data_IF_747974473937
#
_entry.id   IF_747974473937
#
_cell.length_a   1.000
_cell.length_b   1.000
_cell.length_c   1.000
_cell.angle_alpha   90.00
_cell.angle_beta   90.00
_cell.angle_gamma   90.00
#
_symmetry.space_group_name_H-M   'P 1'
#
loop_
_entity.id
_entity.type
_entity.pdbx_description
1 polymer ?
#
# COMPACT_ATOMS: atom_id res chain seq x y z
N UNK A 1 -47.28 21.91 -33.94
CA UNK A 1 -46.01 22.02 -33.85
C UNK A 1 -44.93 21.51 -32.53
N UNK A 2 -45.39 20.19 -32.42
CA UNK A 2 -44.59 19.02 -31.62
C UNK A 2 -44.28 18.07 -31.93
N UNK A 3 -44.14 17.79 -33.43
CA UNK A 3 -43.93 16.76 -34.14
C UNK A 3 -41.92 16.88 -34.54
N UNK A 4 -41.39 17.87 -34.82
CA UNK A 4 -40.28 18.53 -35.36
C UNK A 4 -39.02 18.44 -34.70
N UNK A 5 -39.53 18.40 -33.63
CA UNK A 5 -38.29 18.14 -32.18
C UNK A 5 -37.72 17.17 -32.01
N UNK A 6 -38.65 15.98 -32.49
CA UNK A 6 -38.24 14.37 -31.87
C UNK A 6 -37.08 13.93 -33.34
N UNK A 7 -37.35 14.72 -34.44
CA UNK A 7 -36.82 14.17 -35.46
C UNK A 7 -34.66 14.66 -35.61
N UNK A 8 -34.79 15.90 -34.69
CA UNK A 8 -33.64 16.09 -35.06
C UNK A 8 -32.70 15.52 -33.98
N UNK A 9 -33.37 15.35 -32.77
CA UNK A 9 -32.24 14.54 -31.35
C UNK A 9 -32.11 13.51 -32.11
N UNK A 10 -32.93 12.41 -32.92
CA UNK A 10 -32.54 10.95 -33.48
C UNK A 10 -31.34 11.14 -34.83
N UNK A 11 -31.61 12.42 -35.33
CA UNK A 11 -30.06 12.65 -36.30
C UNK A 11 -28.89 12.72 -35.87
N UNK A 12 -28.82 13.64 -34.87
CA UNK A 12 -27.53 13.81 -33.51
C UNK A 12 -27.15 12.21 -33.12
N UNK A 13 -27.97 11.55 -32.59
CA UNK A 13 -27.59 10.20 -32.43
C UNK A 13 -26.65 9.10 -33.28
N UNK A 14 -26.95 9.37 -34.17
CA UNK A 14 -26.33 8.90 -35.50
C UNK A 14 -24.92 9.10 -36.28
N UNK A 15 -24.32 10.12 -35.40
CA UNK A 15 -23.06 10.74 -36.24
C UNK A 15 -21.92 10.54 -35.37
N UNK A 16 -22.51 9.56 -33.80
CA UNK A 16 -21.11 9.48 -33.15
C UNK A 16 -20.52 8.08 -33.32
N UNK A 17 -21.16 7.37 -34.39
CA UNK A 17 -20.80 5.65 -34.67
C UNK A 17 -19.89 5.08 -36.11
N UNK A 18 -19.17 6.25 -36.27
CA UNK A 18 -18.58 6.42 -37.17
C UNK A 18 -16.94 7.49 -37.28
N UNK A 19 -16.27 6.63 -36.49
CA UNK A 19 -15.14 6.38 -36.10
C UNK A 19 -14.36 5.61 -35.01
N UNK A 20 -14.80 4.44 -35.53
CA UNK A 20 -13.88 3.36 -34.95
C UNK A 20 -13.02 3.14 -35.71
N UNK A 21 -11.97 3.50 -35.98
CA UNK A 21 -10.69 2.94 -36.60
C UNK A 21 -10.20 1.51 -36.64
N UNK A 22 -10.36 0.86 -37.13
CA UNK A 22 -10.30 -0.77 -36.94
C UNK A 22 -8.96 -1.11 -36.09
N UNK A 23 -9.11 -1.10 -35.15
CA UNK A 23 -7.60 -1.51 -34.11
C UNK A 23 -7.62 -3.17 -34.74
N UNK A 24 -6.95 -3.44 -35.60
CA UNK A 24 -6.51 -4.44 -35.65
C UNK A 24 -5.88 -5.35 -34.50
N UNK A 25 -6.51 -6.76 -33.96
CA UNK A 25 -6.71 -7.60 -33.28
C UNK A 25 -5.69 -8.19 -33.33
N UNK A 26 -3.98 -8.18 -32.84
CA UNK A 26 -3.30 -9.10 -32.99
C UNK A 26 -3.66 -10.37 -32.50
N UNK A 27 -4.41 -11.17 -32.88
CA UNK A 27 -4.70 -12.57 -32.89
C UNK A 27 -3.37 -13.16 -33.19
N UNK A 28 -2.60 -13.26 -32.11
CA UNK A 28 -1.42 -13.99 -32.38
C UNK A 28 -1.77 -15.60 -32.18
N UNK A 29 -2.24 -15.79 -33.91
CA UNK A 29 -2.62 -17.53 -33.98
C UNK A 29 -0.89 -18.38 -33.99
N UNK A 30 -1.02 -18.97 -32.94
CA UNK A 30 -0.01 -20.09 -33.41
C UNK A 30 -0.35 -21.39 -34.10
N UNK A 31 0.53 -20.87 -35.31
CA UNK A 31 0.56 -22.15 -36.51
C UNK A 31 1.34 -23.11 -36.01
N UNK A 32 0.52 -24.47 -35.62
CA UNK A 32 1.05 -25.61 -35.08
C UNK A 32 1.06 -26.04 -36.84
N UNK A 33 2.66 -26.13 -36.91
CA UNK A 33 2.64 -26.58 -38.38
C UNK A 33 2.84 -28.50 -37.91
N UNK A 34 2.78 -29.41 -38.92
CA UNK A 34 1.94 -30.35 -38.35
C UNK A 34 3.87 -31.38 -38.94
N UNK A 35 4.73 -30.92 -38.67
CA UNK A 35 6.23 -31.30 -38.44
C UNK A 35 7.19 -31.33 -37.78
N UNK A 36 6.68 -31.45 -36.71
CA UNK A 36 7.50 -32.37 -35.62
C UNK A 36 9.36 -31.86 -35.39
N UNK A 37 9.78 -30.78 -35.78
CA UNK A 37 10.92 -30.00 -35.28
C UNK A 37 10.77 -28.84 -34.69
N UNK A 38 10.85 -28.43 -32.97
CA UNK A 38 10.74 -27.28 -32.91
C UNK A 38 12.01 -27.15 -31.95
N UNK A 39 13.14 -26.13 -32.42
CA UNK A 39 14.03 -25.49 -31.84
C UNK A 39 13.77 -25.65 -30.24
N UNK A 40 14.50 -25.40 -29.22
CA UNK A 40 14.65 -25.84 -28.33
C UNK A 40 14.30 -24.07 -27.58
N UNK A 41 13.34 -23.80 -27.60
CA UNK A 41 13.23 -22.54 -26.10
C UNK A 41 14.14 -22.83 -25.36
N UNK A 42 14.51 -22.24 -24.92
CA UNK A 42 15.38 -21.88 -23.13
C UNK A 42 14.09 -21.51 -22.55
N UNK A 43 14.65 -22.38 -21.48
CA UNK A 43 13.50 -22.20 -20.70
C UNK A 43 13.51 -20.71 -20.02
N UNK A 44 12.84 -19.87 -20.64
CA UNK A 44 12.62 -18.91 -19.85
C UNK A 44 11.87 -18.89 -18.46
N UNK A 45 12.58 -18.66 -17.47
CA UNK A 45 12.21 -18.27 -16.28
C UNK A 45 12.63 -16.75 -16.13
N UNK A 46 11.71 -16.28 -16.76
CA UNK A 46 11.21 -14.73 -16.80
C UNK A 46 10.12 -14.78 -15.77
N UNK A 47 10.80 -14.32 -14.03
CA UNK A 47 9.65 -14.03 -13.04
C UNK A 47 9.83 -12.62 -13.68
N UNK A 48 8.42 -12.38 -13.69
CA UNK A 48 8.22 -10.87 -13.97
C UNK A 48 9.32 -9.90 -12.93
N UNK A 49 9.94 -9.21 -13.75
CA UNK A 49 10.63 -8.36 -13.76
C UNK A 49 10.37 -6.85 -14.19
N UNK A 50 11.14 -5.66 -13.90
CA UNK A 50 10.61 -4.54 -13.93
C UNK A 50 10.52 -4.32 -15.54
N UNK A 51 10.78 -5.14 -16.05
CA UNK A 51 10.95 -4.77 -17.72
C UNK A 51 10.21 -5.87 -18.18
N UNK A 52 9.19 -6.37 -17.40
CA UNK A 52 7.48 -7.50 -18.03
C UNK A 52 6.83 -6.20 -18.38
N UNK A 53 6.12 -6.18 -19.44
CA UNK A 53 5.23 -5.51 -20.22
C UNK A 53 3.91 -5.04 -19.41
N UNK A 54 3.47 -4.27 -18.91
CA UNK A 54 1.95 -3.57 -18.74
C UNK A 54 0.70 -5.00 -18.90
N UNK A 55 0.53 -5.48 -17.80
CA UNK A 55 -0.87 -6.29 -17.85
C UNK A 55 -1.70 -6.40 -16.96
N UNK A 56 -2.89 -7.45 -17.12
CA UNK A 56 -4.09 -7.24 -16.17
C UNK A 56 -4.06 -8.89 -15.10
N UNK A 57 -3.02 -8.06 -13.94
CA UNK A 57 -2.99 -9.67 -13.02
C UNK A 57 -4.09 -9.65 -12.37
N UNK A 58 -4.83 -10.98 -12.16
CA UNK A 58 -5.63 -11.08 -11.70
C UNK A 58 -5.74 -12.50 -10.65
N UNK A 59 -6.44 -12.99 -9.46
CA UNK A 59 -6.85 -13.84 -8.65
C UNK A 59 -8.40 -14.55 -8.89
N UNK A 60 -8.28 -15.56 -8.99
CA UNK A 60 -10.01 -16.27 -9.48
C UNK A 60 -10.19 -15.52 -10.71
N UNK A 61 -9.71 -15.02 -11.38
CA UNK A 61 -10.47 -14.35 -12.71
C UNK A 61 -11.60 -12.85 -12.64
N UNK A 62 -10.49 -12.17 -11.09
CA UNK A 62 -10.83 -11.10 -10.92
C UNK A 62 -9.34 -10.10 -11.14
N UNK A 63 -9.45 -8.83 -11.70
CA UNK A 63 -8.11 -8.09 -11.45
C UNK A 63 -7.65 -7.99 -9.86
N UNK A 64 -7.05 -7.45 -9.86
CA UNK A 64 -6.17 -7.51 -8.42
C UNK A 64 -6.66 -6.49 -7.42
N UNK A 65 -6.62 -5.35 -8.41
CA UNK A 65 -7.94 -3.94 -7.57
C UNK A 65 -8.76 -4.61 -7.02
N UNK A 66 -9.73 -5.42 -7.83
CA UNK A 66 -10.67 -5.54 -6.80
C UNK A 66 -10.96 -6.15 -5.56
N UNK A 67 -9.69 -6.28 -4.81
CA UNK A 67 -9.55 -6.82 -3.56
C UNK A 67 -9.13 -5.50 -2.90
N UNK A 68 -8.73 -4.21 -3.59
CA UNK A 68 -8.42 -3.50 -2.85
C UNK A 68 -9.62 -2.99 -2.17
N UNK A 69 -8.97 -2.06 -0.13
CA UNK A 69 -9.84 -1.66 0.45
C UNK A 69 -9.85 -0.31 0.71
N UNK A 70 -10.74 0.04 1.08
CA UNK A 70 -10.59 1.55 1.69
C UNK A 70 -10.39 1.38 3.34
N UNK A 71 -9.28 1.61 3.97
CA UNK A 71 -8.93 0.98 5.34
C UNK A 71 -9.80 2.02 6.44
N UNK A 72 -9.97 2.93 5.83
CA UNK A 72 -10.49 3.92 6.88
C UNK A 72 -12.35 3.16 7.14
N UNK A 73 -13.02 2.54 6.10
CA UNK A 73 -14.15 1.62 6.52
C UNK A 73 -13.69 0.51 7.42
N UNK A 74 -12.80 -0.02 7.37
CA UNK A 74 -12.20 -1.43 8.29
C UNK A 74 -12.56 -0.83 9.22
N UNK A 75 -14.09 -1.61 10.11
CA UNK A 75 -13.94 -1.84 11.67
C UNK A 75 -12.30 -1.97 12.57
N UNK A 76 -11.42 -2.99 12.34
CA UNK A 76 -10.71 -2.73 12.73
C UNK A 76 -9.54 -1.43 12.93
N UNK A 77 -9.68 -0.71 12.02
CA UNK A 77 -9.05 0.30 11.85
C UNK A 77 -9.66 1.32 12.37
N UNK A 78 -11.06 1.72 12.13
CA UNK A 78 -11.63 2.85 13.13
C UNK A 78 -11.58 2.58 14.56
N UNK A 79 -11.25 1.72 14.87
CA UNK A 79 -11.10 0.98 16.13
C UNK A 79 -9.29 1.52 16.73
N UNK A 80 -8.33 1.21 16.12
CA UNK A 80 -7.08 1.77 16.20
C UNK A 80 -7.15 2.92 16.11
N UNK A 81 -7.65 4.12 15.27
CA UNK A 81 -8.00 4.95 15.20
C UNK A 81 -8.78 5.72 16.46
N UNK A 82 -9.53 5.37 17.15
CA UNK A 82 -10.28 5.64 18.25
C UNK A 82 -9.36 5.57 19.08
N UNK A 83 -8.61 4.38 19.15
CA UNK A 83 -8.33 3.63 20.86
C UNK A 83 -6.78 4.37 20.37
N UNK A 84 -5.82 4.49 19.57
CA UNK A 84 -4.58 4.48 19.51
C UNK A 84 -4.64 5.89 18.75
N UNK A 85 -4.47 6.30 17.83
CA UNK A 85 -4.18 7.36 16.43
C UNK A 85 -4.78 8.43 17.25
N UNK A 86 -5.71 8.84 17.72
CA UNK A 86 -6.31 9.73 18.32
C UNK A 86 -5.97 10.21 19.61
N UNK A 87 -5.14 9.05 20.68
CA UNK A 87 -4.44 9.50 21.81
C UNK A 87 -3.38 10.01 21.14
N UNK A 88 -2.61 9.45 20.74
CA UNK A 88 -1.14 9.75 20.22
C UNK A 88 -1.59 10.71 19.69
N UNK A 89 -2.41 12.05 18.58
CA UNK A 89 -2.35 12.82 18.08
C UNK A 89 -1.93 14.24 19.62
N UNK A 90 -2.32 13.94 20.90
CA UNK A 90 -2.01 14.76 21.93
C UNK A 90 -0.51 14.36 22.11
N UNK A 91 -0.45 13.16 22.44
CA UNK A 91 1.12 12.65 23.49
C UNK A 91 2.33 12.62 22.64
N UNK A 92 2.24 12.33 20.95
CA UNK A 92 3.02 12.06 20.32
C UNK A 92 3.05 12.13 18.14
N UNK A 93 2.31 13.61 18.31
CA UNK A 93 1.54 13.83 17.10
C UNK A 93 1.97 13.95 15.97
N UNK A 94 3.31 13.46 15.91
CA UNK A 94 4.56 13.15 14.62
C UNK A 94 3.77 11.48 14.75
N UNK A 95 4.50 10.81 15.70
CA UNK A 95 3.95 9.25 15.14
C UNK A 95 2.71 9.25 14.51
N UNK A 96 1.88 9.90 15.53
CA UNK A 96 -0.22 9.79 15.09
C UNK A 96 0.06 10.28 13.58
N UNK A 97 0.72 10.79 12.97
CA UNK A 97 0.55 11.73 11.70
C UNK A 97 1.29 10.58 10.53
N UNK A 98 2.03 9.93 10.78
CA UNK A 98 2.74 8.66 10.70
C UNK A 98 2.22 7.63 10.02
N UNK A 99 1.29 7.25 11.21
CA UNK A 99 0.52 5.96 11.46
C UNK A 99 -0.74 6.51 10.20
N UNK A 100 -1.20 7.70 10.40
CA UNK A 100 -2.32 8.18 9.28
C UNK A 100 -1.61 8.36 7.56
N UNK A 101 -0.82 8.73 7.75
CA UNK A 101 0.31 8.78 6.20
C UNK A 101 0.20 7.44 5.85
N UNK A 102 0.54 6.21 6.53
CA UNK A 102 0.79 5.24 6.56
C UNK A 102 -0.57 4.25 5.83
N UNK A 103 -1.91 4.48 6.65
CA UNK A 103 -3.00 4.18 6.01
C UNK A 103 -3.85 4.73 4.89
N UNK A 104 -3.39 6.23 5.13
CA UNK A 104 -3.68 6.36 3.37
C UNK A 104 -3.18 6.54 1.93
N UNK A 105 -2.11 6.69 2.62
CA UNK A 105 -0.88 6.13 1.13
C UNK A 105 -0.29 4.84 0.94
N UNK A 106 -0.87 4.17 1.16
CA UNK A 106 -0.54 2.44 1.50
C UNK A 106 -1.89 2.22 0.52
N UNK A 107 -1.68 1.00 -0.62
CA UNK A 107 -2.84 0.35 -0.94
C UNK A 107 -2.98 -1.05 0.12
N UNK A 108 -4.37 -0.97 0.58
CA UNK A 108 -4.84 -2.00 1.41
C UNK A 108 -5.68 -3.59 0.26
N UNK A 109 -5.09 -4.43 0.72
CA UNK A 109 -5.55 -5.70 -0.65
C UNK A 109 -6.16 -6.47 0.49
N UNK A 110 -7.28 -6.79 0.87
CA UNK A 110 -7.81 -8.34 1.58
C UNK A 110 -8.05 -9.47 0.42
N UNK A 111 -6.64 -9.97 0.36
CA UNK A 111 -7.21 -11.28 -1.12
C UNK A 111 -7.70 -12.42 -0.54
N UNK A 112 -8.62 -13.13 -1.03
CA UNK A 112 -8.98 -14.49 -0.79
C UNK A 112 -8.03 -16.10 -0.68
N UNK A 113 -6.94 -15.38 -0.55
CA UNK A 113 -6.04 -16.55 -1.10
C UNK A 113 -4.76 -16.59 -0.03
N UNK A 114 -3.90 -17.68 0.32
CA UNK A 114 -2.76 -17.63 1.31
C UNK A 114 -1.78 -16.67 0.92
N UNK A 115 -1.12 -16.37 1.91
CA UNK A 115 0.14 -15.23 1.24
C UNK A 115 1.76 -16.24 1.22
N UNK A 116 2.44 -16.16 0.51
CA UNK A 116 3.53 -16.49 0.85
C UNK A 116 4.62 -16.32 2.02
N UNK A 117 4.57 -17.75 2.65
CA UNK A 117 5.27 -17.52 4.01
C UNK A 117 6.68 -16.96 3.81
N UNK A 118 7.14 -16.25 4.97
CA UNK A 118 7.98 -15.64 5.50
C UNK A 118 9.21 -16.85 5.83
N UNK A 119 10.28 -17.08 5.50
CA UNK A 119 11.11 -17.97 6.65
C UNK A 119 11.51 -17.59 8.34
N UNK A 120 10.82 -18.13 8.69
CA UNK A 120 10.78 -17.86 10.22
C UNK A 120 11.90 -17.23 10.68
N UNK A 121 13.34 -17.73 10.32
CA UNK A 121 14.61 -16.89 11.04
C UNK A 121 14.76 -15.48 10.19
N UNK A 122 13.97 -15.32 9.43
CA UNK A 122 13.73 -13.89 8.42
C UNK A 122 13.09 -12.67 9.26
N UNK A 123 11.89 -13.04 10.47
CA UNK A 123 11.30 -12.57 11.03
C UNK A 123 11.18 -12.72 12.61
N UNK A 124 12.47 -13.34 13.14
CA UNK A 124 13.23 -13.47 14.73
C UNK A 124 12.29 -14.61 15.29
N UNK A 125 11.74 -15.75 14.78
CA UNK A 125 11.10 -16.77 15.42
C UNK A 125 11.68 -18.37 15.02
N UNK A 126 11.38 -18.71 16.19
CA UNK A 126 11.62 -19.98 16.04
C UNK A 126 10.76 -21.22 15.30
N UNK A 127 9.77 -20.71 14.80
CA UNK A 127 8.85 -21.78 14.69
C UNK A 127 8.41 -21.19 13.39
N UNK A 128 7.18 -22.26 12.58
CA UNK A 128 6.49 -21.67 11.79
C UNK A 128 5.42 -20.96 11.86
N UNK A 129 5.11 -20.16 11.22
CA UNK A 129 4.13 -18.94 11.21
C UNK A 129 2.94 -19.17 10.34
N UNK A 130 2.17 -18.64 10.44
CA UNK A 130 0.88 -18.25 9.07
C UNK A 130 0.95 -16.80 9.13
N UNK A 131 1.43 -16.63 7.37
CA UNK A 131 1.79 -15.25 7.14
C UNK A 131 0.05 -14.71 6.72
N UNK A 132 -0.28 -14.11 7.52
CA UNK A 132 -1.56 -13.35 7.50
C UNK A 132 -0.91 -12.05 6.63
N UNK A 133 -0.31 -11.15 7.00
CA UNK A 133 -0.22 -9.77 5.96
C UNK A 133 1.34 -9.68 5.54
N UNK A 134 1.22 -9.11 4.35
CA UNK A 134 3.10 -9.20 3.77
C UNK A 134 2.85 -7.54 2.87
N UNK A 135 3.47 -6.74 3.91
CA UNK A 135 3.86 -5.35 3.14
C UNK A 135 4.94 -5.06 2.46
N UNK A 136 4.87 -4.59 1.39
CA UNK A 136 5.57 -3.53 0.64
C UNK A 136 6.02 -2.40 0.91
N UNK A 137 6.43 -1.41 0.21
CA UNK A 137 6.57 0.09 0.03
C UNK A 137 5.12 0.93 0.54
N UNK A 138 4.48 -0.02 -0.57
CA UNK A 138 3.43 0.95 -1.56
C UNK A 138 1.82 0.53 -1.05
N UNK A 139 2.02 -1.19 -0.52
CA UNK A 139 0.92 -2.20 -0.85
C UNK A 139 1.11 -2.75 0.58
N UNK A 140 0.06 -2.97 1.00
CA UNK A 140 -0.37 -4.19 2.20
C UNK A 140 -1.25 -5.21 1.81
N UNK A 141 -0.70 -6.70 1.76
CA UNK A 141 -1.48 -7.57 1.35
C UNK A 141 -1.55 -8.15 2.55
N UNK A 142 -2.75 -8.70 2.46
CA UNK A 142 -3.89 -9.08 4.03
C UNK A 142 -4.56 -10.73 3.43
N UNK A 143 -4.09 -11.39 3.79
CA UNK A 143 -5.24 -13.18 4.04
C UNK A 143 -6.08 -13.00 4.16
N UNK A 144 -7.19 -12.92 3.91
CA UNK A 144 -8.24 -12.58 4.07
C UNK A 144 -9.23 -13.74 4.43
N UNK A 145 -8.81 -15.33 4.52
CA UNK A 145 -9.13 -16.49 4.56
C UNK A 145 -8.46 -16.70 6.42
N UNK A 146 -7.74 -15.95 7.04
CA UNK A 146 -7.24 -16.00 8.17
C UNK A 146 -7.75 -14.91 8.70
N UNK A 147 -7.84 -13.19 8.13
CA UNK A 147 -7.81 -12.18 9.24
C UNK A 147 -9.49 -11.87 9.21
N UNK A 148 -9.93 -12.34 8.29
CA UNK A 148 -12.18 -12.29 8.38
C UNK A 148 -12.60 -13.41 9.44
N UNK A 149 -11.62 -14.14 9.67
CA UNK A 149 -11.57 -15.29 11.12
C UNK A 149 -11.31 -14.91 12.78
N UNK A 150 -10.33 -13.78 12.89
CA UNK A 150 -9.58 -13.33 13.79
C UNK A 150 -11.07 -12.53 14.96
N UNK A 151 -10.66 -12.69 15.93
CA UNK A 151 -11.15 -12.08 16.94
C UNK A 151 -10.93 -10.80 16.78
N UNK A 152 -11.78 -9.51 16.71
CA UNK A 152 -11.89 -7.89 16.20
C UNK A 152 -10.81 -7.31 17.07
N UNK A 153 -10.23 -8.03 18.46
CA UNK A 153 -9.13 -7.38 19.06
C UNK A 153 -7.40 -7.77 18.22
N UNK A 154 -7.60 -9.25 17.86
CA UNK A 154 -6.62 -9.49 16.98
C UNK A 154 -6.13 -8.91 15.93
N UNK A 155 -7.30 -8.43 14.89
CA UNK A 155 -7.47 -7.48 13.73
C UNK A 155 -7.07 -6.34 14.06
N UNK A 156 -7.46 -5.81 14.92
CA UNK A 156 -6.83 -4.10 15.43
C UNK A 156 -5.39 -4.59 15.66
N UNK A 157 -5.13 -5.42 15.97
CA UNK A 157 -3.62 -5.82 16.94
C UNK A 157 -2.70 -6.16 14.97
N UNK A 158 -2.93 -6.47 14.18
CA UNK A 158 -2.56 -6.97 12.84
C UNK A 158 -2.72 -5.61 12.10
N UNK A 159 -3.92 -4.79 12.44
CA UNK A 159 -3.63 -3.46 11.72
C UNK A 159 -2.77 -2.76 12.25
N UNK A 160 -2.50 -2.75 13.12
CA UNK A 160 -1.60 -1.59 14.22
C UNK A 160 -0.24 -2.06 14.05
N UNK A 161 0.20 -3.47 14.20
CA UNK A 161 1.51 -3.71 13.31
C UNK A 161 2.34 -3.46 12.04
N UNK A 162 0.66 -3.61 11.23
CA UNK A 162 1.26 -3.51 9.76
C UNK A 162 1.30 -1.50 9.09
N UNK A 163 0.49 -1.40 9.88
CA UNK A 163 1.13 0.55 10.53
C UNK A 163 2.47 0.82 10.95
N UNK A 164 2.62 0.14 11.84
CA UNK A 164 3.79 0.35 12.64
C UNK A 164 5.34 -0.29 11.76
N UNK A 165 4.81 -1.39 11.08
CA UNK A 165 6.01 -1.70 9.62
C UNK A 165 6.36 -0.87 8.53
N UNK A 166 4.79 -0.29 8.22
CA UNK A 166 4.86 1.38 7.25
C UNK A 166 5.64 2.21 7.43
N UNK A 167 5.67 2.85 9.22
CA UNK A 167 6.74 3.90 9.34
C UNK A 167 7.98 3.01 8.98
N UNK A 168 8.08 2.09 9.93
CA UNK A 168 9.35 1.25 9.60
C UNK A 168 10.32 1.64 8.16
N UNK A 169 9.41 1.50 7.32
CA UNK A 169 9.63 1.17 5.93
C UNK A 169 9.98 2.44 5.32
N UNK A 170 9.68 3.38 6.00
CA UNK A 170 9.31 5.01 5.68
C UNK A 170 11.37 5.48 5.00
N UNK A 171 11.57 5.00 6.02
CA UNK A 171 13.58 5.30 5.32
C UNK A 171 13.87 4.78 4.06
N UNK A 172 13.30 4.08 3.55
CA UNK A 172 13.50 3.18 2.43
C UNK A 172 12.43 3.93 1.48
N UNK A 173 11.51 4.67 1.35
CA UNK A 173 10.68 5.30 0.50
C UNK A 173 11.58 6.44 -0.23
N UNK A 174 10.89 6.82 -1.37
CA UNK A 174 11.01 7.90 -2.33
C UNK A 174 10.78 9.03 -1.68
N UNK A 175 11.76 10.43 -2.85
CA UNK A 175 11.81 11.49 -1.94
C UNK A 175 10.17 12.35 -1.95
N UNK A 176 8.56 11.30 -2.74
CA UNK A 176 8.02 12.01 -2.43
C UNK A 176 7.38 11.84 -1.81
N UNK A 177 7.39 10.05 -1.33
CA UNK A 177 6.78 9.80 0.06
C UNK A 177 6.96 10.63 1.37
N UNK A 178 8.62 10.50 1.50
CA UNK A 178 9.44 11.25 2.85
C UNK A 178 8.27 12.81 2.38
N UNK A 179 8.36 13.79 1.17
CA UNK A 179 7.56 15.12 1.33
C UNK A 179 6.24 14.90 1.60
N UNK A 180 5.15 13.50 1.68
CA UNK A 180 4.21 13.53 2.01
C UNK A 180 3.89 12.97 3.64
N UNK A 181 4.96 12.34 4.21
CA UNK A 181 4.97 12.62 5.24
C UNK A 181 5.43 13.48 5.76
N UNK A 182 6.15 14.04 5.33
CA UNK A 182 6.24 15.45 6.23
C UNK A 182 5.51 16.36 6.49
N UNK A 183 4.47 16.54 5.64
CA UNK A 183 3.08 17.35 6.07
C UNK A 183 2.17 16.91 6.31
N UNK A 184 2.36 15.30 6.75
CA UNK A 184 1.11 14.63 7.14
C UNK A 184 0.75 15.23 8.77
N UNK A 185 1.43 15.86 9.78
CA UNK A 185 1.37 16.44 10.67
C UNK A 185 0.06 17.48 10.31
N UNK A 186 -0.11 18.20 9.43
CA UNK A 186 -1.16 19.47 8.68
C UNK A 186 -2.34 18.96 8.91
N UNK A 187 -2.62 17.26 8.32
CA UNK A 187 -3.86 16.45 8.19
C UNK A 187 -4.61 16.58 9.49
N UNK A 188 -3.81 16.38 10.45
CA UNK A 188 -3.98 16.12 12.17
C UNK A 188 -4.87 17.27 12.56
N UNK A 189 -5.11 18.48 11.92
CA UNK A 189 -5.11 20.08 12.36
C UNK A 189 -6.52 20.12 11.44
N UNK A 190 -7.65 19.75 11.88
CA UNK A 190 -9.15 20.23 10.73
C UNK A 190 -8.70 21.39 10.17
N UNK A 191 -8.16 22.70 10.54
CA UNK A 191 -8.85 23.65 10.14
C UNK A 191 -6.85 24.55 9.05
N UNK A 192 -6.06 23.32 9.15
CA UNK A 192 -4.76 23.14 8.31
C UNK A 192 -5.37 22.66 6.67
N UNK A 193 -6.53 21.46 6.09
CA UNK A 193 -6.97 21.38 5.47
C UNK A 193 -6.50 21.76 3.57
N UNK A 194 -6.86 23.29 3.94
CA UNK A 194 -6.10 23.66 2.58
C UNK A 194 -5.02 24.07 2.42
N UNK A 195 -4.32 23.97 3.56
CA UNK A 195 -2.35 24.46 3.45
C UNK A 195 -2.22 23.39 3.21
N UNK A 196 -3.02 21.70 3.64
CA UNK A 196 -2.38 20.27 3.54
C UNK A 196 -2.85 20.29 2.34
N UNK A 197 -3.41 20.89 1.38
CA UNK A 197 -3.84 20.73 -0.02
C UNK A 197 -2.59 21.40 -0.62
N UNK A 198 -2.05 22.31 -0.48
CA UNK A 198 -1.31 23.47 -1.61
C UNK A 198 0.02 22.50 -0.90
N UNK A 199 0.44 22.22 0.10
CA UNK A 199 1.66 21.37 0.72
C UNK A 199 1.84 20.18 -0.55
N UNK A 200 0.47 19.29 -0.52
CA UNK A 200 1.08 18.11 -1.09
C UNK A 200 0.35 18.22 -2.41
N UNK A 201 0.13 19.47 -3.07
CA UNK A 201 0.29 19.61 -4.81
C UNK A 201 1.78 19.92 -5.01
N UNK A 202 2.36 20.67 -3.77
CA UNK A 202 3.75 21.47 -4.24
C UNK A 202 5.04 20.04 -3.84
N UNK A 203 4.57 18.74 -2.97
CA UNK A 203 5.15 17.86 -2.86
C UNK A 203 4.72 16.96 -4.72
N UNK A 204 3.85 17.32 -4.60
CA UNK A 204 4.13 16.30 -6.39
C UNK A 204 4.70 17.46 -7.20
N UNK A 205 4.52 17.80 -7.41
CA UNK A 205 5.05 19.25 -8.39
C UNK A 205 6.98 19.31 -8.60
N UNK A 206 7.32 19.14 -7.03
CA UNK A 206 8.74 19.14 -6.73
C UNK A 206 9.29 17.72 -7.18
N UNK A 207 8.58 17.11 -7.07
CA UNK A 207 9.02 15.31 -7.33
C UNK A 207 8.55 14.71 -8.45
N UNK A 208 8.03 15.57 -9.36
CA UNK A 208 6.96 14.90 -10.42
C UNK A 208 7.92 14.27 -11.61
N UNK A 209 9.17 14.66 -11.94
CA UNK A 209 10.18 14.29 -12.72
C UNK A 209 11.57 13.16 -11.72
N UNK A 210 11.55 13.57 -10.31
CA UNK A 210 12.07 12.87 -9.67
C UNK A 210 11.00 10.95 -9.05
N UNK A 211 9.96 10.83 -9.15
CA UNK A 211 9.15 10.00 -9.26
C UNK A 211 9.41 9.17 -10.30
N UNK A 212 9.69 9.81 -11.62
CA UNK A 212 10.16 8.55 -12.39
C UNK A 212 11.52 8.30 -13.02
N UNK A 213 12.17 8.65 -12.12
CA UNK A 213 14.24 8.08 -11.88
C UNK A 213 14.10 6.85 -11.63
N UNK A 214 12.97 6.22 -10.67
CA UNK A 214 12.91 4.98 -10.12
C UNK A 214 11.28 4.47 -9.96
N UNK A 215 11.07 3.67 -9.95
CA UNK A 215 10.36 2.80 -9.64
C UNK A 215 11.19 1.33 -9.29
N UNK A 216 12.71 1.70 -9.04
CA UNK A 216 13.71 1.13 -8.23
C UNK A 216 13.18 1.88 -6.76
N UNK A 217 12.30 0.66 -6.16
CA UNK A 217 11.55 0.50 -4.91
C UNK A 217 13.48 1.43 -4.25
N UNK A 218 12.81 2.37 -3.18
CA UNK A 218 14.10 3.40 -2.34
C UNK A 218 14.94 4.26 -2.93
N UNK A 219 15.67 4.57 -2.35
CA UNK A 219 16.72 5.61 -2.85
C UNK A 219 17.48 4.67 -3.68
N UNK A 220 17.69 3.72 -4.09
CA UNK A 220 18.74 2.43 -4.41
C UNK A 220 19.43 1.36 -3.36
N UNK A 221 18.21 1.70 -2.56
CA UNK A 221 18.58 1.14 -1.23
C UNK A 221 17.81 -0.64 -1.10
N UNK A 222 18.68 -1.63 -0.64
CA UNK A 222 17.97 -3.05 -0.50
C UNK A 222 17.38 -2.54 0.73
N UNK A 223 16.00 -3.28 0.63
CA UNK A 223 15.14 -3.29 1.91
C UNK A 223 15.32 -4.52 2.55
N UNK A 224 16.27 -4.20 3.67
CA UNK A 224 16.72 -5.48 4.39
C UNK A 224 16.39 -4.89 5.90
N UNK A 225 15.16 -5.51 6.17
CA UNK A 225 14.59 -5.60 7.65
C UNK A 225 15.72 -6.63 8.79
N UNK A 226 15.87 -6.65 9.34
CA UNK A 226 16.72 -7.27 10.74
C UNK A 226 15.58 -8.11 11.77
N UNK A 227 15.79 -9.08 12.19
CA UNK A 227 15.57 -9.58 13.56
C UNK A 227 14.68 -8.83 14.46
N UNK A 228 15.88 -7.93 14.64
CA UNK A 228 15.35 -6.99 15.97
C UNK A 228 14.41 -5.26 15.11
N UNK A 229 14.18 -5.65 13.98
CA UNK A 229 12.96 -4.65 13.36
C UNK A 229 11.68 -5.16 13.64
N UNK A 230 11.57 -5.90 13.50
CA UNK A 230 10.53 -7.27 13.84
C UNK A 230 10.05 -7.29 15.19
N UNK A 231 11.00 -7.47 16.04
CA UNK A 231 10.86 -7.41 17.62
C UNK A 231 10.34 -5.76 17.93
N UNK A 232 11.34 -4.96 17.30
CA UNK A 232 10.69 -3.47 18.23
C UNK A 232 9.21 -3.81 17.66
N UNK A 233 8.84 -3.71 16.06
CA UNK A 233 7.63 -3.20 15.64
C UNK A 233 6.29 -3.87 16.95
N UNK A 234 6.65 -5.49 16.98
CA UNK A 234 5.99 -6.36 17.85
C UNK A 234 5.19 -5.74 19.41
N UNK A 235 7.12 -4.92 19.65
CA UNK A 235 7.16 -4.19 21.18
C UNK A 235 6.35 -2.78 20.97
N UNK A 236 6.40 -1.76 19.65
CA UNK A 236 6.02 -0.82 19.77
C UNK A 236 4.30 -0.97 19.49
N UNK A 237 3.80 -1.84 19.03
CA UNK A 237 2.73 -2.66 18.80
C UNK A 237 1.60 -3.19 20.08
N UNK A 238 2.58 -3.29 21.15
CA UNK A 238 2.23 -3.85 22.52
C UNK A 238 2.36 -2.56 23.25
N UNK A 239 2.63 -1.84 23.43
CA UNK A 239 3.16 -0.75 24.28
C UNK A 239 1.86 0.31 24.02
N UNK A 240 1.44 0.51 22.46
CA UNK A 240 0.31 1.51 22.00
C UNK A 240 -1.28 0.93 22.12
N UNK A 241 -1.03 -0.24 22.08
CA UNK A 241 -2.46 -0.85 22.18
C UNK A 241 -2.41 -1.28 23.81
N UNK A 242 -1.62 -1.29 24.75
CA UNK A 242 -2.01 -1.92 26.33
C UNK A 242 -1.26 -0.73 27.32
N UNK A 243 -0.45 0.22 26.60
CA UNK A 243 -0.02 1.36 27.36
C UNK A 243 -0.19 2.45 26.90
N UNK A 244 -1.18 2.83 25.85
CA UNK A 244 -1.57 4.36 25.16
C UNK A 244 -1.49 5.24 26.26
N UNK A 245 -2.41 4.55 27.28
CA UNK A 245 -2.49 6.47 28.65
C UNK A 245 -1.15 6.12 29.33
N UNK A 246 -0.02 5.80 29.47
CA UNK A 246 0.83 5.35 30.29
C UNK A 246 2.52 5.97 29.80
N UNK A 247 2.78 5.98 28.39
CA UNK A 247 4.22 5.59 27.95
C UNK A 247 4.21 6.66 28.39
N UNK A 248 5.65 6.41 28.17
CA UNK A 248 6.74 8.29 28.29
C UNK A 248 7.43 8.31 26.72
N UNK A 249 6.55 9.53 26.07
CA UNK A 249 6.90 9.63 24.53
C UNK A 249 8.40 9.48 23.94
N UNK A 250 9.15 10.31 24.74
CA UNK A 250 10.81 10.48 24.71
C UNK A 250 11.44 9.14 25.16
N UNK A 251 11.09 8.14 25.78
CA UNK A 251 11.99 7.10 26.20
C UNK A 251 11.02 5.91 24.83
N UNK A 252 10.11 6.36 24.10
CA UNK A 252 9.22 5.64 22.72
C UNK A 252 9.95 6.07 21.86
N UNK A 253 10.35 7.87 21.44
CA UNK A 253 11.14 8.44 20.60
C UNK A 253 12.64 7.89 20.50
N UNK A 254 13.29 7.55 21.65
CA UNK A 254 14.49 7.34 21.91
C UNK A 254 14.88 5.70 21.73
N UNK A 255 13.86 5.35 21.54
CA UNK A 255 13.61 3.33 21.48
C UNK A 255 13.72 3.71 20.10
N UNK A 256 12.70 3.92 19.23
CA UNK A 256 12.64 3.92 17.67
C UNK A 256 13.61 4.38 16.91
N UNK A 257 14.22 5.79 17.24
CA UNK A 257 15.41 6.13 17.05
C UNK A 257 16.55 5.18 17.23
N UNK A 258 16.72 4.39 18.05
CA UNK A 258 17.81 3.62 18.28
C UNK A 258 17.90 2.12 17.18
N UNK A 259 16.32 1.89 17.01
CA UNK A 259 16.28 0.73 15.87
C UNK A 259 16.10 1.70 14.91
N UNK A 260 16.42 2.70 14.23
CA UNK A 260 16.77 3.01 12.80
C UNK A 260 14.75 2.86 12.17
N UNK A 261 14.82 3.35 13.18
CA UNK A 261 12.51 4.32 13.15
C UNK A 261 13.02 5.99 12.92
N UNK A 262 12.46 6.11 11.61
CA UNK A 262 12.82 7.95 11.70
C UNK A 262 12.75 8.52 12.97
N UNK A 263 13.80 9.36 13.09
CA UNK A 263 13.63 10.80 14.10
C UNK A 263 12.74 11.45 14.13
N UNK A 264 12.15 11.54 15.39
CA UNK A 264 11.14 13.20 15.35
C UNK A 264 11.47 14.09 16.37
N UNK A 265 12.59 14.15 16.46
CA UNK A 265 13.76 15.27 16.82
C UNK A 265 12.73 16.70 16.47
N UNK A 266 12.68 17.78 17.18
CA UNK A 266 12.13 18.89 17.91
C UNK A 266 11.77 19.54 16.46
#
# INVERSE_FOLDING_TARGET
MKKWYVLFNILMLLGLAACQGGKETVVEKHYVNENGTGLPVPPSHQEGGIDGGGGGNGLDGKPLESFRVDLSQQTSFQLVQKEVINKLIVRFPKLAADLMHISEERAWYLIPTELRNLPAARIGVSFKTDQIALQKLKEVWVNDLLFSKMAPREQETLVLHELIMGVRLLEFTNLLDQCLVNISIMRLVPDNEDKYKEARRDCFRKFRNASDIGDNIGLGKDIKLEDYDYETIRDITSILLTRIDSFDPQELEDYMAARGFRKYAK
#
